data_IF_435656387693
#
_entry.id   IF_435656387693
#
_cell.length_a   1.000
_cell.length_b   1.000
_cell.length_c   1.000
_cell.angle_alpha   90.00
_cell.angle_beta   90.00
_cell.angle_gamma   90.00
#
_symmetry.space_group_name_H-M   'P 1'
#
loop_
_entity.id
_entity.type
_entity.pdbx_description
1 polymer ?
#
# COMPACT_ATOMS: atom_id res chain seq x y z
N UNK A 1 -6.56 -10.04 -18.28
CA UNK A 1 -6.20 -8.68 -17.88
C UNK A 1 -5.57 -8.48 -18.43
N UNK A 2 -5.00 -8.30 -19.43
CA UNK A 2 -4.00 -7.81 -20.59
C UNK A 2 -4.26 -6.70 -20.75
N UNK A 3 -5.16 -5.66 -20.68
CA UNK A 3 -5.78 -4.39 -21.17
C UNK A 3 -5.39 -3.91 -19.74
N UNK A 4 -4.87 -4.47 -18.75
CA UNK A 4 -4.58 -3.31 -17.34
C UNK A 4 -2.98 -3.27 -17.62
N UNK A 5 -2.10 -4.18 -18.10
CA UNK A 5 -0.80 -4.30 -17.67
C UNK A 5 -0.05 -3.32 -17.91
N UNK A 6 -0.34 -2.08 -18.53
CA UNK A 6 0.17 -0.79 -18.36
C UNK A 6 -0.35 0.33 -17.49
N UNK A 7 -0.79 -0.13 -16.60
CA UNK A 7 -1.28 0.65 -14.95
C UNK A 7 -0.57 1.04 -14.58
N UNK A 8 -0.01 0.00 -14.16
CA UNK A 8 1.57 -0.12 -12.92
C UNK A 8 2.86 0.82 -13.44
N UNK A 9 3.03 0.83 -14.88
CA UNK A 9 4.01 1.99 -15.15
C UNK A 9 3.63 3.50 -15.38
N UNK A 10 2.18 3.56 -15.38
CA UNK A 10 1.42 5.19 -14.59
C UNK A 10 2.04 5.57 -14.06
N UNK A 11 1.28 4.54 -13.01
CA UNK A 11 1.57 4.71 -11.52
C UNK A 11 2.93 4.93 -11.09
N UNK A 12 4.30 4.39 -11.73
CA UNK A 12 5.72 4.08 -11.44
C UNK A 12 5.54 5.81 -12.16
N UNK A 13 5.69 6.20 -13.38
CA UNK A 13 6.37 7.52 -13.69
C UNK A 13 5.65 8.80 -12.60
N UNK A 14 4.06 9.09 -12.56
CA UNK A 14 3.38 9.54 -11.44
C UNK A 14 4.34 9.63 -10.79
N UNK A 15 4.30 8.83 -9.58
CA UNK A 15 5.20 8.53 -8.71
C UNK A 15 6.59 8.68 -8.30
N UNK A 16 7.19 8.42 -9.75
CA UNK A 16 8.79 9.04 -9.79
C UNK A 16 8.67 10.64 -10.25
N UNK A 17 8.02 11.18 -10.46
CA UNK A 17 8.39 12.32 -10.95
C UNK A 17 7.53 13.28 -8.96
N UNK A 18 6.74 12.83 -8.36
CA UNK A 18 6.45 13.22 -7.04
C UNK A 18 7.81 13.30 -6.33
N UNK A 19 8.07 12.02 -6.85
CA UNK A 19 9.59 11.97 -5.68
C UNK A 19 10.70 12.56 -5.93
N UNK A 20 10.63 13.22 -7.45
CA UNK A 20 11.43 13.88 -7.95
C UNK A 20 11.19 15.88 -7.39
N UNK A 21 10.03 16.11 -7.57
CA UNK A 21 9.41 17.10 -6.61
C UNK A 21 10.16 17.38 -5.43
N UNK A 22 9.70 16.18 -4.34
CA UNK A 22 10.02 16.13 -3.15
C UNK A 22 11.69 16.13 -2.98
N UNK A 23 12.62 15.78 -3.73
CA UNK A 23 13.75 15.84 -3.55
C UNK A 23 13.85 17.29 -3.97
N UNK A 24 13.40 17.90 -5.16
CA UNK A 24 13.73 19.29 -5.23
C UNK A 24 13.47 20.23 -4.05
N UNK A 25 12.17 20.15 -3.81
CA UNK A 25 11.80 20.95 -2.14
C UNK A 25 13.29 21.35 -1.24
N UNK A 26 13.70 20.20 -1.23
CA UNK A 26 14.79 20.29 -0.51
C UNK A 26 15.93 21.44 -0.39
N UNK A 27 16.40 21.57 -2.16
CA UNK A 27 16.92 22.57 -2.34
C UNK A 27 16.37 23.65 -2.95
N UNK A 28 15.17 23.72 -3.37
CA UNK A 28 14.57 25.31 -3.51
C UNK A 28 13.00 25.01 -2.48
N UNK A 29 12.50 25.36 -1.20
CA UNK A 29 11.67 24.85 -0.68
C UNK A 29 10.28 26.00 -1.44
N UNK A 30 8.89 24.44 -1.77
CA UNK A 30 7.96 25.27 -2.85
C UNK A 30 6.92 25.92 -1.73
N UNK A 31 6.33 26.70 -1.67
CA UNK A 31 5.37 27.67 -1.02
C UNK A 31 4.25 26.44 -0.89
N UNK A 32 3.79 26.67 -1.63
CA UNK A 32 2.62 25.45 -1.39
C UNK A 32 2.25 23.90 -1.46
N UNK A 33 3.81 23.42 -1.34
CA UNK A 33 3.92 21.63 -1.29
C UNK A 33 4.17 21.60 0.43
N UNK A 34 3.43 21.18 0.90
CA UNK A 34 3.02 20.26 2.43
C UNK A 34 3.89 19.21 2.46
N UNK A 35 5.28 19.06 2.70
CA UNK A 35 6.15 17.74 2.31
C UNK A 35 5.69 16.53 2.98
N UNK A 36 5.10 16.41 4.38
CA UNK A 36 4.35 15.01 4.70
C UNK A 36 3.54 14.61 3.92
N UNK A 37 2.61 15.48 3.30
CA UNK A 37 1.60 15.44 3.07
C UNK A 37 1.71 14.31 1.16
N UNK A 38 2.55 15.32 0.89
CA UNK A 38 3.43 15.19 -0.80
C UNK A 38 3.91 13.53 -0.60
N UNK A 39 4.75 13.41 0.59
CA UNK A 39 5.45 12.06 0.77
C UNK A 39 4.14 10.82 0.91
N UNK A 40 3.34 11.19 1.81
CA UNK A 40 2.51 10.07 1.87
C UNK A 40 1.70 9.54 0.44
N UNK A 41 1.43 10.70 -0.56
CA UNK A 41 0.89 10.29 -1.60
C UNK A 41 2.10 9.51 -2.27
N UNK A 42 3.50 9.64 -2.56
CA UNK A 42 4.61 9.41 -3.00
C UNK A 42 4.82 7.75 -2.77
N UNK A 43 4.70 7.50 -1.52
CA UNK A 43 4.90 6.28 -0.94
C UNK A 43 3.79 5.18 -1.29
N UNK A 44 2.74 5.95 -1.21
CA UNK A 44 1.41 5.29 -1.34
C UNK A 44 1.25 4.41 -2.95
N UNK A 45 1.53 5.89 -3.34
CA UNK A 45 1.63 5.50 -5.25
C UNK A 45 2.87 4.71 -5.14
N UNK A 46 3.68 4.38 -5.13
CA UNK A 46 4.84 3.69 -5.65
C UNK A 46 4.47 1.82 -5.02
N UNK A 47 4.56 1.84 -3.47
CA UNK A 47 3.50 -0.05 -3.22
C UNK A 47 2.69 -0.08 -3.41
N UNK A 48 1.58 0.73 -3.78
CA UNK A 48 0.20 -0.14 -4.10
C UNK A 48 -0.16 0.35 -5.55
N UNK A 49 0.51 1.64 -5.89
CA UNK A 49 -0.21 1.95 -7.97
C UNK A 49 0.90 1.07 -8.43
N UNK A 50 2.12 1.21 -8.38
CA UNK A 50 2.98 0.56 -9.17
C UNK A 50 3.46 -1.33 -8.34
N UNK A 51 3.91 -1.16 -7.53
CA UNK A 51 4.57 -2.93 -6.92
C UNK A 51 3.19 -3.76 -7.03
N UNK A 52 2.15 -3.44 -5.90
CA UNK A 52 1.28 -4.00 -5.93
C UNK A 52 0.48 -4.52 -7.17
N UNK A 53 0.24 -3.29 -7.93
CA UNK A 53 -0.31 -3.84 -9.36
C UNK A 53 -0.18 -4.51 -10.16
N UNK A 54 1.72 -4.69 -10.13
CA UNK A 54 2.50 -5.36 -10.63
C UNK A 54 1.96 -7.20 -10.40
N UNK A 55 2.48 -7.20 -8.97
CA UNK A 55 2.03 -8.64 -8.76
C UNK A 55 0.30 -8.72 -8.18
N UNK A 56 -0.17 -8.16 -8.38
CA UNK A 56 -1.70 -8.49 -8.54
C UNK A 56 -1.86 -8.90 -9.95
N UNK A 57 -1.88 -8.19 -11.01
CA UNK A 57 -1.57 -8.50 -12.31
C UNK A 57 -1.04 -10.24 -12.75
N UNK A 58 0.41 -10.52 -12.04
CA UNK A 58 0.79 -11.43 -12.09
C UNK A 58 0.08 -12.59 -11.47
N UNK A 59 -0.02 -12.51 -10.00
CA UNK A 59 -1.02 -13.61 -9.70
C UNK A 59 -2.38 -13.90 -9.87
N UNK A 60 -2.75 -12.80 -10.77
CA UNK A 60 -4.38 -12.86 -11.25
C UNK A 60 -4.01 -14.11 -12.98
N UNK A 61 -2.95 -13.48 -13.72
CA UNK A 61 -2.65 -14.30 -15.03
C UNK A 61 -2.26 -15.64 -14.84
N UNK A 62 -1.41 -15.95 -13.94
CA UNK A 62 -1.01 -17.23 -13.72
C UNK A 62 -2.17 -17.98 -13.00
N UNK A 63 -2.96 -17.39 -12.12
CA UNK A 63 -3.30 -18.98 -11.04
C UNK A 63 -4.84 -18.74 -11.35
N UNK A 64 -5.45 -17.55 -11.79
CA UNK A 64 -6.99 -17.47 -12.53
C UNK A 64 -7.49 -17.52 -13.59
N UNK A 65 -8.44 -18.11 -13.84
CA UNK A 65 -9.39 -18.33 -15.65
C UNK A 65 -9.28 -16.83 -15.23
N UNK A 66 -9.14 -16.50 -16.87
CA UNK A 66 -9.52 -15.41 -17.54
C UNK A 66 -10.48 -15.31 -17.70
N UNK A 67 -11.55 -16.23 -17.66
CA UNK A 67 -13.44 -15.86 -17.43
C UNK A 67 -13.61 -15.11 -16.06
N UNK A 68 -13.02 -15.32 -15.00
CA UNK A 68 -13.28 -14.60 -14.00
C UNK A 68 -13.12 -13.19 -14.09
N UNK A 69 -14.03 -12.42 -13.83
CA UNK A 69 -14.34 -11.23 -14.13
C UNK A 69 -14.25 -10.74 -12.43
N UNK A 70 -14.46 -11.29 -11.42
CA UNK A 70 -14.61 -10.74 -9.90
C UNK A 70 -13.16 -10.34 -9.88
N UNK A 71 -12.14 -10.78 -10.33
CA UNK A 71 -10.66 -10.25 -10.12
C UNK A 71 -10.85 -8.66 -10.81
N UNK A 72 -10.93 -8.96 -12.32
CA UNK A 72 -11.44 -7.21 -12.78
C UNK A 72 -11.82 -6.19 -12.09
N UNK A 73 -12.65 -6.26 -11.28
CA UNK A 73 -14.31 -5.67 -10.19
C UNK A 73 -13.27 -5.32 -9.59
N UNK A 74 -13.01 -6.20 -8.76
CA UNK A 74 -11.57 -5.61 -7.98
C UNK A 74 -10.32 -5.01 -8.21
N UNK A 75 -9.63 -4.90 -9.04
CA UNK A 75 -8.79 -4.56 -9.71
C UNK A 75 -8.92 -3.03 -9.89
N UNK A 76 -10.51 -2.03 -10.64
CA UNK A 76 -10.77 -1.41 -11.19
C UNK A 76 -11.40 -0.49 -9.53
N UNK A 77 -11.66 -1.19 -8.45
CA UNK A 77 -12.38 -1.08 -7.28
C UNK A 77 -11.08 0.21 -6.85
N UNK A 78 -10.03 -1.27 -6.75
CA UNK A 78 -8.04 -0.34 -6.08
C UNK A 78 -7.74 0.38 -7.23
N UNK A 79 -7.81 0.39 -7.74
CA UNK A 79 -7.61 1.97 -8.86
C UNK A 79 -8.55 2.71 -8.58
N UNK A 80 -9.50 2.98 -8.31
CA UNK A 80 -10.83 3.99 -7.44
C UNK A 80 -9.91 4.62 -6.39
N UNK A 81 -9.45 3.49 -5.52
CA UNK A 81 -9.30 3.91 -4.13
C UNK A 81 -7.72 4.56 -4.01
N UNK A 82 -6.59 4.07 -4.88
CA UNK A 82 -5.80 4.59 -5.52
C UNK A 82 -5.80 6.04 -6.15
N UNK A 83 -6.33 6.38 -6.81
CA UNK A 83 -6.94 8.00 -7.46
C UNK A 83 -7.13 8.64 -6.55
N UNK A 84 -7.95 7.82 -5.65
CA UNK A 84 -8.83 8.63 -4.07
C UNK A 84 -7.63 8.92 -3.15
N UNK A 85 -6.06 8.20 -3.04
CA UNK A 85 -5.63 8.57 -2.16
C UNK A 85 -4.51 9.62 -2.80
N UNK A 86 -3.91 9.89 -4.07
CA UNK A 86 -3.64 10.46 -5.20
C UNK A 86 -4.14 12.07 -4.98
N UNK A 87 -5.50 12.65 -4.54
CA UNK A 87 -5.61 13.75 -4.62
C UNK A 87 -6.47 13.99 -2.92
N UNK A 88 -6.62 12.76 -1.77
CA UNK A 88 -6.63 12.93 -0.96
C UNK A 88 -5.58 13.80 0.28
N UNK A 89 -4.32 12.92 -0.36
CA UNK A 89 -3.38 13.03 0.50
C UNK A 89 -2.60 14.25 0.46
N UNK A 90 -2.13 14.89 -1.19
CA UNK A 90 -1.90 16.53 -1.29
C UNK A 90 -3.30 17.52 -0.52
N UNK A 91 -4.08 17.27 -0.21
CA UNK A 91 -5.11 18.21 -0.22
C UNK A 91 -5.80 18.73 1.54
N UNK A 92 -4.84 16.76 1.97
CA UNK A 92 -5.38 17.07 3.65
C UNK A 92 -4.54 16.39 4.58
N UNK A 93 -3.63 15.46 3.86
CA UNK A 93 -2.41 14.52 4.59
C UNK A 93 -3.33 13.29 5.10
N UNK A 94 -3.14 13.53 6.66
CA UNK A 94 -3.64 12.20 7.02
C UNK A 94 -4.93 12.54 7.73
N UNK A 95 -5.96 12.86 7.05
CA UNK A 95 -7.23 12.99 7.63
C UNK A 95 -8.11 12.04 7.00
N UNK A 96 -9.88 12.38 7.43
CA UNK A 96 -10.84 11.58 7.18
C UNK A 96 -10.67 10.52 5.98
N UNK A 97 -10.46 10.66 4.98
CA UNK A 97 -10.96 10.56 2.79
C UNK A 97 -9.57 9.97 2.95
N UNK A 98 -8.20 10.41 3.33
CA UNK A 98 -7.05 10.07 2.94
C UNK A 98 -7.19 8.19 3.85
N UNK A 99 -7.49 8.51 5.18
CA UNK A 99 -7.52 6.80 5.95
C UNK A 99 -8.53 6.14 5.14
N UNK A 100 -9.59 6.46 5.16
CA UNK A 100 -10.70 6.19 4.28
C UNK A 100 -10.30 5.24 2.72
N UNK A 101 -9.58 5.67 2.08
CA UNK A 101 -9.49 5.22 1.01
C UNK A 101 -8.15 4.55 1.14
N UNK A 102 -7.33 4.41 1.87
CA UNK A 102 -6.31 3.45 2.39
C UNK A 102 -6.69 2.59 3.00
N UNK A 103 -7.46 2.43 3.68
CA UNK A 103 -8.42 1.63 4.51
C UNK A 103 -9.41 0.43 3.41
N UNK A 104 -9.96 1.06 2.49
CA UNK A 104 -10.64 0.56 1.50
C UNK A 104 -9.93 -0.22 1.04
N UNK A 105 -8.69 0.49 -0.16
CA UNK A 105 -7.60 -0.95 -0.67
C UNK A 105 -6.94 -1.65 -0.18
N UNK A 106 -6.62 -1.72 1.43
CA UNK A 106 -6.32 -2.40 1.70
C UNK A 106 -7.41 -3.57 2.42
N UNK A 107 -8.70 -3.32 2.56
CA UNK A 107 -9.54 -4.08 2.74
C UNK A 107 -9.48 -4.85 1.57
N UNK A 108 -9.46 -3.85 0.21
CA UNK A 108 -9.41 -4.81 -1.06
C UNK A 108 -8.63 -5.58 -1.33
N UNK A 109 -7.54 -5.55 -1.05
CA UNK A 109 -6.06 -6.70 -0.98
C UNK A 109 -6.28 -8.06 -0.09
N UNK A 110 -7.02 -7.47 1.25
CA UNK A 110 -7.43 -9.02 2.13
C UNK A 110 -8.65 -9.59 1.62
N UNK A 111 -9.22 -9.22 0.94
CA UNK A 111 -10.47 -9.86 -0.01
C UNK A 111 -10.14 -10.59 -0.80
N UNK A 112 -8.60 -9.95 -1.93
CA UNK A 112 -7.77 -10.50 -2.83
C UNK A 112 -7.53 -11.90 -2.26
N UNK A 113 -6.94 -11.73 -1.14
CA UNK A 113 -5.88 -12.31 -0.31
C UNK A 113 -6.95 -13.80 -0.63
N UNK A 114 -7.93 -13.50 0.23
CA UNK A 114 -8.55 -14.63 0.68
C UNK A 114 -9.17 -15.38 -0.46
N UNK A 115 -9.93 -14.59 -1.58
CA UNK A 115 -9.66 -15.37 -2.50
C UNK A 115 -9.45 -15.68 -3.54
N UNK A 116 -7.96 -15.60 -4.13
CA UNK A 116 -6.92 -16.17 -4.14
C UNK A 116 -6.67 -17.56 -3.80
N UNK A 117 -6.54 -17.56 -2.60
CA UNK A 117 -6.01 -18.81 -1.56
C UNK A 117 -7.23 -19.31 -1.91
N UNK A 118 -8.49 -19.23 -1.50
CA UNK A 118 -9.87 -20.06 -2.36
C UNK A 118 -9.84 -20.96 -3.83
N UNK A 119 -9.83 -19.75 -4.46
CA UNK A 119 -9.35 -20.47 -5.43
C UNK A 119 -8.06 -21.81 -6.09
N UNK A 120 -7.08 -21.29 -5.31
CA UNK A 120 -5.73 -21.95 -5.49
C UNK A 120 -5.51 -23.14 -4.27
N UNK A 121 -6.69 -23.00 -3.49
CA UNK A 121 -6.24 -24.64 -2.67
C UNK A 121 -6.36 -26.19 -2.89
N UNK A 122 -7.17 -26.14 -4.26
CA UNK A 122 -6.95 -27.69 -4.71
C UNK A 122 -5.79 -27.68 -5.51
N UNK A 123 -5.13 -26.29 -6.09
CA UNK A 123 -3.75 -26.82 -6.69
C UNK A 123 -2.43 -27.60 -5.91
N UNK A 124 -2.17 -28.18 -6.89
CA UNK A 124 -0.77 -28.72 -6.19
C UNK A 124 0.40 -27.41 -5.68
N UNK A 125 0.80 -27.42 -4.29
CA UNK A 125 1.56 -26.55 -4.04
C UNK A 125 3.14 -26.31 -4.39
N UNK A 126 3.34 -25.04 -5.54
CA UNK A 126 4.15 -24.64 -6.30
C UNK A 126 4.97 -24.14 -5.46
N UNK A 127 6.64 -24.51 -5.44
CA UNK A 127 7.53 -22.82 -4.90
C UNK A 127 7.21 -21.60 -5.23
N UNK A 128 6.87 -21.46 -6.29
CA UNK A 128 6.14 -19.94 -6.78
C UNK A 128 4.31 -19.85 -6.04
N UNK A 129 3.72 -20.73 -6.06
CA UNK A 129 2.18 -20.58 -4.69
C UNK A 129 2.47 -20.36 -3.23
N UNK A 130 3.36 -20.96 -3.01
CA UNK A 130 3.59 -21.26 -1.52
C UNK A 130 4.52 -19.10 -1.34
N UNK A 131 5.34 -18.95 -2.26
CA UNK A 131 5.56 -17.30 -2.28
C UNK A 131 4.55 -16.62 -2.48
N UNK A 132 4.02 -16.20 -3.24
CA UNK A 132 2.69 -16.00 -3.44
C UNK A 132 1.81 -15.87 -2.11
N UNK A 133 1.58 -16.57 -1.54
CA UNK A 133 0.51 -16.79 -0.56
C UNK A 133 1.11 -16.66 0.69
N UNK A 134 2.52 -16.31 0.82
CA UNK A 134 3.14 -15.99 1.65
C UNK A 134 3.13 -14.49 2.12
N UNK A 135 4.02 -13.96 0.38
CA UNK A 135 3.73 -12.49 0.54
C UNK A 135 2.40 -12.00 0.77
N UNK A 136 1.51 -12.16 0.20
CA UNK A 136 0.18 -11.53 0.80
C UNK A 136 -0.14 -11.55 1.83
N UNK A 137 0.08 -12.76 2.98
CA UNK A 137 0.27 -13.09 4.40
C UNK A 137 1.18 -11.69 4.79
N UNK A 138 2.41 -11.67 4.64
CA UNK A 138 3.01 -10.60 4.57
C UNK A 138 2.42 -9.06 4.55
N UNK A 139 2.26 -8.57 3.48
CA UNK A 139 1.20 -7.85 3.38
C UNK A 139 0.37 -7.07 4.13
N UNK A 140 -0.70 -8.54 4.57
CA UNK A 140 -1.51 -8.33 5.73
C UNK A 140 -0.84 -8.12 6.98
N UNK A 141 -0.30 -8.69 7.57
CA UNK A 141 0.50 -9.05 8.95
C UNK A 141 1.46 -7.44 8.80
N UNK A 142 1.70 -7.00 7.97
CA UNK A 142 2.20 -5.42 8.12
C UNK A 142 1.08 -4.17 8.27
N UNK A 143 -0.02 -4.38 7.43
CA UNK A 143 -1.11 -3.77 7.81
C UNK A 143 -1.57 -3.61 8.99
N UNK A 144 -1.64 -4.49 9.63
CA UNK A 144 -1.50 -4.47 11.23
C UNK A 144 -1.05 -3.45 11.69
N UNK A 145 0.17 -2.80 11.22
CA UNK A 145 0.80 -1.75 12.02
C UNK A 145 0.07 -0.75 12.50
N UNK A 146 -0.35 -0.30 11.72
CA UNK A 146 -0.52 1.62 11.52
C UNK A 146 -2.35 1.54 12.71
N UNK A 147 -2.49 -0.11 12.98
CA UNK A 147 -3.98 -0.02 14.05
C UNK A 147 -3.35 0.27 15.20
N UNK A 148 -2.32 0.09 15.73
CA UNK A 148 -1.79 -0.09 16.62
C UNK A 148 -1.18 1.81 17.32
N UNK A 149 -1.24 3.02 15.70
CA UNK A 149 -0.97 3.90 16.38
C UNK A 149 -2.18 4.99 16.94
N UNK A 150 -3.23 4.62 16.72
CA UNK A 150 -4.44 4.85 17.76
C UNK A 150 -4.16 4.59 19.06
N UNK A 151 -4.11 3.83 19.46
CA UNK A 151 -3.42 3.44 21.12
C UNK A 151 -2.72 3.95 21.67
N UNK A 152 -1.33 4.32 21.16
CA UNK A 152 -0.25 4.99 20.88
C UNK A 152 -0.51 6.35 21.24
N UNK A 153 -1.19 6.85 20.50
CA UNK A 153 -1.34 8.36 20.95
C UNK A 153 -2.63 8.67 21.92
N UNK A 154 -3.15 7.72 21.72
CA UNK A 154 -4.18 7.58 22.59
C UNK A 154 -3.63 8.00 24.70
N UNK A 155 -2.53 7.09 24.49
CA UNK A 155 -1.85 6.49 25.78
C UNK A 155 -0.62 7.69 25.92
N UNK A 156 -0.42 8.67 25.43
CA UNK A 156 0.66 9.78 25.55
C UNK A 156 2.16 8.85 25.41
N UNK A 157 2.06 8.08 24.74
CA UNK A 157 3.32 7.23 25.15
C UNK A 157 4.18 7.46 24.09
N UNK A 158 3.85 8.34 22.88
CA UNK A 158 4.83 8.67 21.72
C UNK A 158 5.71 9.79 22.17
N UNK A 159 5.56 10.34 23.60
CA UNK A 159 6.86 11.23 24.13
C UNK A 159 7.35 11.43 25.02
N UNK A 160 7.11 10.07 25.54
CA UNK A 160 8.07 9.71 27.02
C UNK A 160 9.60 9.25 26.53
N UNK A 161 10.66 10.15 27.40
CA UNK A 161 11.94 9.62 27.04
C UNK A 161 12.12 8.00 27.66
N UNK A 162 11.66 7.81 28.56
CA UNK A 162 12.44 6.31 28.93
C UNK A 162 12.09 4.85 28.59
N UNK A 163 10.89 4.71 27.26
CA UNK A 163 10.80 4.03 27.11
C UNK A 163 11.36 2.76 25.40
N UNK A 164 12.73 2.61 25.53
CA UNK A 164 13.49 2.40 24.81
C UNK A 164 13.19 1.27 24.03
N UNK A 165 12.41 0.40 24.74
CA UNK A 165 11.95 -0.93 24.28
C UNK A 165 10.50 -0.84 23.20
N UNK A 166 9.51 -0.44 23.07
CA UNK A 166 8.30 0.02 22.50
C UNK A 166 9.19 1.13 21.49
N UNK A 167 10.15 1.61 21.84
CA UNK A 167 10.52 3.15 20.18
C UNK A 167 11.32 2.41 19.53
N UNK A 168 12.39 0.94 20.05
CA UNK A 168 13.03 -0.23 19.33
C UNK A 168 11.97 -0.99 18.99
N UNK A 169 10.56 -1.57 19.41
CA UNK A 169 10.15 -1.87 18.68
C UNK A 169 9.54 -1.53 17.46
N UNK A 170 8.50 -0.32 17.97
CA UNK A 170 8.12 0.45 16.93
C UNK A 170 9.16 1.14 15.84
N UNK A 171 10.33 1.48 16.25
CA UNK A 171 11.72 1.89 15.13
C UNK A 171 12.67 0.36 14.35
N UNK A 172 12.27 -0.57 14.81
CA UNK A 172 12.19 -1.98 14.38
C UNK A 172 11.53 -2.60 13.64
N UNK A 173 10.23 -2.77 13.91
CA UNK A 173 8.75 -2.84 13.38
C UNK A 173 8.56 -1.59 12.47
N UNK A 174 8.25 -0.67 12.86
CA UNK A 174 8.33 0.71 12.07
C UNK A 174 9.49 0.29 10.89
N UNK A 175 10.55 -0.15 10.80
CA UNK A 175 11.72 0.15 9.61
C UNK A 175 11.16 -0.80 8.93
N UNK A 176 10.98 -2.39 9.25
CA UNK A 176 10.48 -3.12 8.42
C UNK A 176 8.98 -2.94 8.16
N UNK A 177 8.59 -2.10 8.78
CA UNK A 177 7.13 -1.71 8.69
C UNK A 177 7.03 -0.30 7.71
N UNK A 178 8.14 0.31 7.67
CA UNK A 178 8.27 1.64 6.51
C UNK A 178 9.21 0.88 5.23
N UNK A 179 9.36 -0.19 5.45
CA UNK A 179 9.67 -0.61 4.34
C UNK A 179 8.23 -1.21 3.43
N UNK A 180 7.39 -1.11 4.42
CA UNK A 180 5.87 -1.66 4.04
C UNK A 180 4.71 -0.36 4.22
N UNK A 181 5.49 0.66 4.95
CA UNK A 181 4.48 1.95 5.10
C UNK A 181 4.75 3.01 4.26
N UNK A 182 5.52 2.42 3.37
CA UNK A 182 4.83 3.39 2.05
C UNK A 182 3.16 2.73 1.50
N UNK A 183 2.49 2.40 2.44
CA UNK A 183 1.20 1.98 2.35
C UNK A 183 0.24 2.53 3.37
#
# INVERSE_FOLDING_TARGET
MSRFDKVPLYFLVIASCIGLILRYHFIHPISWLIFPYWLHAHSHLMFLGWVMNVLYLAFVTNYVPATNTRYKKLFVFLQLNLLGMMIAFPLQGYGLFSITFSTLHTMGIALFTYWLYQDTKHQPISASLWLVRKSLLFFLLSAVGPFTLGPLMATGLAQSPGTILPSIFTCTLNTMVFLFWAV
#
